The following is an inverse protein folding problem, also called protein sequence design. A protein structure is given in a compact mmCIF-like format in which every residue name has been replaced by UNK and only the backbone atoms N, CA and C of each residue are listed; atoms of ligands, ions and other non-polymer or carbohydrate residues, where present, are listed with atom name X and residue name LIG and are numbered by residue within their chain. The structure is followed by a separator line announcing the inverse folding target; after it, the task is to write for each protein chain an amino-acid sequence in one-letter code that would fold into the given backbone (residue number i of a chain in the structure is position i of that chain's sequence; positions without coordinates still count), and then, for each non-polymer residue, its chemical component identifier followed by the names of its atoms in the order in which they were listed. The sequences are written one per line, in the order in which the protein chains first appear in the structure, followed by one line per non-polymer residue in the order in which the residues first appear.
data_IF_448229799329
#
_entry.id   IF_448229799329
#
_cell.length_a   1.000
_cell.length_b   1.000
_cell.length_c   1.000
_cell.angle_alpha   90.00
_cell.angle_beta   90.00
_cell.angle_gamma   90.00
#
_symmetry.space_group_name_H-M   'P 1'
#
loop_
_entity.id
_entity.type
_entity.pdbx_description
1 polymer ?
#
# COMPACT_ATOMS: atom_id res chain seq x y z
N UNK A 1 -13.69 -4.29 -12.19
CA UNK A 1 -13.26 -5.49 -11.85
C UNK A 1 -11.10 -4.20 -12.20
N UNK A 2 -10.49 -5.12 -10.93
CA UNK A 2 -9.44 -4.78 -10.98
C UNK A 2 -8.58 -5.23 -12.44
N UNK A 3 -7.49 -4.50 -13.03
CA UNK A 3 -7.27 -4.55 -14.23
C UNK A 3 -6.07 -5.84 -14.54
N UNK A 4 -5.52 -6.38 -12.77
CA UNK A 4 -4.41 -7.13 -12.68
C UNK A 4 -4.50 -8.39 -12.18
N UNK A 5 -5.87 -8.98 -12.47
CA UNK A 5 -6.23 -10.25 -11.99
C UNK A 5 -5.47 -11.61 -12.14
N UNK A 6 -3.70 -11.28 -12.84
CA UNK A 6 -3.26 -12.58 -13.09
C UNK A 6 -1.64 -12.33 -12.63
N UNK A 7 -1.86 -10.92 -12.03
CA UNK A 7 0.20 -10.92 -11.30
C UNK A 7 -0.39 -10.70 -10.44
N UNK A 8 0.94 -11.15 -9.12
CA UNK A 8 0.94 -10.81 -7.62
C UNK A 8 0.94 -9.41 -7.34
N UNK A 9 -0.01 -8.59 -6.70
CA UNK A 9 -0.20 -7.28 -5.98
C UNK A 9 0.76 -6.96 -5.21
N UNK A 10 1.93 -6.36 -5.31
CA UNK A 10 2.38 -6.32 -3.86
C UNK A 10 2.12 -4.81 -3.48
N UNK A 11 1.92 -4.64 -2.16
CA UNK A 11 1.70 -3.07 -1.53
C UNK A 11 2.99 -2.76 -0.58
N UNK A 12 2.99 -1.81 -0.12
CA UNK A 12 4.30 -0.82 0.87
C UNK A 12 3.63 -0.28 1.66
N UNK A 13 4.04 0.00 2.99
CA UNK A 13 3.34 0.79 3.78
C UNK A 13 2.70 2.59 3.24
N UNK A 14 3.44 2.92 2.67
CA UNK A 14 2.69 4.21 2.10
C UNK A 14 1.18 3.84 1.63
N UNK A 15 1.17 2.56 1.02
CA UNK A 15 -0.18 1.96 0.28
C UNK A 15 -1.37 2.27 1.61
N UNK A 16 -0.81 1.53 2.61
CA UNK A 16 -2.11 1.14 3.90
C UNK A 16 -1.96 2.46 4.28
N UNK A 17 -0.89 3.37 5.29
CA UNK A 17 -0.93 4.38 5.61
C UNK A 17 -1.51 5.71 5.05
N UNK A 18 -1.38 5.95 3.34
CA UNK A 18 -2.16 6.27 2.84
C UNK A 18 -3.67 6.30 2.44
N UNK A 19 -4.41 5.53 3.33
CA UNK A 19 -5.54 5.75 3.64
C UNK A 19 -5.94 6.40 4.76
N UNK A 20 -5.32 6.59 5.56
CA UNK A 20 -5.11 7.87 6.78
C UNK A 20 -4.08 9.37 6.44
N UNK A 21 -4.10 9.47 4.97
CA UNK A 21 -3.03 10.42 4.33
C UNK A 21 -3.99 11.69 4.94
N UNK A 22 -3.07 13.10 5.13
CA UNK A 22 -3.60 14.40 4.97
C UNK A 22 -4.19 14.95 3.75
N UNK A 23 -3.36 14.08 2.80
CA UNK A 23 -3.63 14.71 1.38
C UNK A 23 -5.01 13.50 1.03
N UNK A 24 -6.22 14.27 0.43
CA UNK A 24 -7.44 13.37 0.50
C UNK A 24 -7.16 12.65 -0.82
N UNK A 25 -6.65 13.17 -1.99
CA UNK A 25 -6.22 12.16 -3.16
C UNK A 25 -5.56 10.75 -2.99
N UNK A 26 -4.59 11.39 -1.89
CA UNK A 26 -3.84 9.88 -1.86
C UNK A 26 -4.95 8.96 -0.63
N UNK A 27 -5.57 9.68 0.11
CA UNK A 27 -6.77 9.26 0.99
C UNK A 27 -7.72 8.46 -0.15
N UNK A 28 -8.26 9.19 -1.01
CA UNK A 28 -9.13 8.27 -1.51
C UNK A 28 -8.78 7.24 -2.07
N UNK A 29 -7.64 7.23 -2.72
CA UNK A 29 -7.06 6.43 -3.97
C UNK A 29 -6.65 5.21 -3.44
N UNK A 30 -6.39 4.99 -2.17
CA UNK A 30 -5.54 4.64 -1.07
C UNK A 30 -6.76 3.39 -0.39
N UNK A 31 -8.02 4.53 -0.31
CA UNK A 31 -9.42 3.49 0.36
C UNK A 31 -10.04 3.09 -0.73
N UNK A 32 -10.26 3.47 -1.95
CA UNK A 32 -10.33 3.05 -3.32
C UNK A 32 -9.92 1.66 -3.66
N UNK A 33 -8.61 1.51 -3.49
CA UNK A 33 -7.90 0.37 -3.82
C UNK A 33 -7.73 -0.56 -2.70
N UNK A 34 -8.16 -0.68 -1.31
CA UNK A 34 -8.55 -1.79 -0.59
C UNK A 34 -10.06 -2.47 -0.87
N UNK A 35 -10.88 -0.85 -1.06
CA UNK A 35 -12.16 -1.07 -1.06
C UNK A 35 -12.35 -2.47 -2.30
N UNK A 36 -11.88 -2.09 -3.27
CA UNK A 36 -11.14 -2.52 -4.76
C UNK A 36 -11.14 -4.17 -3.97
N UNK A 37 -10.08 -3.93 -3.62
CA UNK A 37 -9.18 -5.07 -3.49
C UNK A 37 -10.42 -6.35 -2.19
N UNK A 38 -10.74 -5.38 -1.30
CA UNK A 38 -11.67 -6.32 -0.29
C UNK A 38 -13.62 -7.26 -1.18
N UNK A 39 -13.87 -6.26 -1.99
CA UNK A 39 -15.09 -6.30 -3.22
C UNK A 39 -14.26 -7.58 -3.69
N UNK A 40 -13.57 -7.92 -4.38
CA UNK A 40 -13.00 -8.53 -5.22
C UNK A 40 -12.62 -10.50 -4.66
N UNK A 41 -12.81 -10.00 -3.50
CA UNK A 41 -12.83 -11.42 -2.09
C UNK A 41 -11.20 -11.98 -2.49
N UNK A 42 -10.94 -13.35 -2.52
CA UNK A 42 -9.82 -14.35 -3.21
C UNK A 42 -9.05 -13.39 -3.81
N UNK A 43 -9.81 -13.18 -5.32
CA UNK A 43 -9.19 -12.51 -6.24
C UNK A 43 -8.53 -10.79 -5.80
N UNK A 44 -9.09 -10.67 -4.89
CA UNK A 44 -8.40 -9.10 -4.01
C UNK A 44 -6.89 -9.38 -3.49
N UNK A 45 -6.55 -10.54 -3.40
CA UNK A 45 -5.36 -10.79 -2.69
C UNK A 45 -4.40 -9.81 -3.18
N UNK A 46 -3.59 -9.54 -1.86
CA UNK A 46 -2.02 -8.88 -2.27
C UNK A 46 -1.72 -9.51 -1.25
N UNK A 47 -0.02 -8.95 -1.79
CA UNK A 47 1.03 -9.44 -1.00
C UNK A 47 2.05 -7.92 -0.17
N UNK A 48 2.75 -8.31 0.73
CA UNK A 48 3.58 -7.12 1.43
C UNK A 48 4.32 -8.21 2.25
N UNK A 49 6.15 -7.47 2.55
CA UNK A 49 6.72 -7.92 2.84
C UNK A 49 6.87 -7.85 4.38
N UNK A 50 7.21 -8.67 5.38
CA UNK A 50 7.75 -8.64 6.99
C UNK A 50 8.32 -7.27 6.93
N UNK A 51 8.88 -6.54 6.32
CA UNK A 51 9.65 -5.46 6.26
C UNK A 51 8.52 -4.51 6.54
N UNK A 52 7.81 -4.51 5.30
CA UNK A 52 6.61 -3.21 5.00
C UNK A 52 5.60 -3.37 6.45
N UNK A 53 5.40 -4.24 6.94
CA UNK A 53 4.98 -4.61 7.74
C UNK A 53 5.09 -3.98 8.84
N UNK A 54 6.62 -4.30 9.59
CA UNK A 54 6.95 -3.17 10.21
C UNK A 54 7.08 -2.08 9.87
N UNK A 55 7.29 -1.10 9.13
CA UNK A 55 7.30 0.33 8.33
C UNK A 55 6.30 0.73 8.86
N UNK A 56 5.08 0.16 8.80
CA UNK A 56 3.80 0.79 9.31
C UNK A 56 3.65 0.55 10.98
N UNK A 57 3.90 -0.58 11.25
CA UNK A 57 3.40 -0.63 12.91
C UNK A 57 4.84 0.63 13.07
N UNK A 58 5.47 0.84 13.16
CA UNK A 58 7.01 1.71 13.65
C UNK A 58 6.28 3.30 13.48
N UNK A 59 5.99 3.33 12.38
CA UNK A 59 4.67 4.56 11.96
C UNK A 59 3.55 4.85 12.89
N UNK A 60 3.03 4.26 13.12
CA UNK A 60 2.22 4.05 14.12
C UNK A 60 2.11 4.06 15.37
N UNK A 61 3.40 3.45 16.24
CA UNK A 61 3.91 3.88 17.34
C UNK A 61 4.61 4.91 17.75
N UNK A 62 4.71 5.68 16.58
CA UNK A 62 5.24 6.83 16.88
C UNK A 62 3.98 7.94 17.34
N UNK A 63 2.96 7.26 16.90
CA UNK A 63 1.40 8.57 18.09
C UNK A 63 1.25 7.97 19.31
N UNK A 64 0.60 8.98 19.78
CA UNK A 64 0.13 8.79 21.33
C UNK A 64 -0.83 7.54 21.33
N UNK A 65 -0.83 6.83 21.81
CA UNK A 65 -1.82 5.82 22.63
C UNK A 65 -3.00 5.99 22.14
N UNK A 66 -3.66 6.45 22.69
CA UNK A 66 -5.43 7.64 22.12
C UNK A 66 -6.22 6.86 21.02
N UNK A 67 -4.81 7.79 19.80
CA UNK A 67 -4.35 7.72 18.73
C UNK A 67 -4.72 5.97 18.02
N UNK A 68 -4.11 5.53 18.92
CA UNK A 68 -3.61 3.83 18.06
C UNK A 68 -4.42 3.17 18.38
N UNK A 69 -5.20 3.09 19.89
CA UNK A 69 -6.61 2.45 20.13
C UNK A 69 -7.63 3.32 19.24
N UNK A 70 -7.90 4.24 18.67
CA UNK A 70 -8.66 4.17 17.69
C UNK A 70 -8.63 3.88 16.09
N UNK A 71 -7.06 3.75 15.95
CA UNK A 71 -6.56 3.21 14.80
C UNK A 71 -6.78 1.39 14.87
N UNK A 72 -6.72 0.99 15.55
CA UNK A 72 -6.16 -0.62 15.44
C UNK A 72 -7.45 -1.56 15.19
N UNK A 73 -8.73 -0.95 15.73
CA UNK A 73 -9.93 -2.33 15.61
C UNK A 73 -10.08 -2.45 14.11
N UNK A 74 -9.72 -0.85 13.36
CA UNK A 74 -10.08 -1.08 11.98
C UNK A 74 -8.99 -1.52 11.12
N UNK A 75 -7.92 -1.62 11.01
CA UNK A 75 -6.59 -2.30 11.11
C UNK A 75 -6.77 -3.67 11.31
N UNK A 76 -6.97 -4.45 11.73
CA UNK A 76 -7.54 -5.99 12.58
C UNK A 76 -8.72 -6.24 11.95
N UNK A 77 -9.81 -5.94 11.79
CA UNK A 77 -10.77 -5.96 11.08
C UNK A 77 -10.74 -6.27 9.52
N UNK A 78 -10.10 -5.14 9.12
CA UNK A 78 -9.44 -5.19 7.42
C UNK A 78 -8.25 -6.65 7.35
N UNK A 79 -6.94 -6.55 8.57
CA UNK A 79 -6.22 -7.86 7.90
C UNK A 79 -7.36 -9.07 8.15
N UNK A 80 -8.21 -9.18 8.81
CA UNK A 80 -9.40 -10.30 9.20
C UNK A 80 -9.80 -10.52 7.34
N UNK A 81 -10.33 -9.55 6.98
CA UNK A 81 -11.41 -9.61 5.69
C UNK A 81 -10.33 -9.66 4.00
N UNK A 82 -9.44 -9.00 4.38
CA UNK A 82 -8.82 -8.83 3.33
C UNK A 82 -7.55 -10.23 3.21
N UNK A 83 -7.62 -10.58 2.29
CA UNK A 83 -6.20 -11.36 1.66
C UNK A 83 -5.38 -10.93 1.64
N UNK A 84 -4.13 -10.88 2.71
CA UNK A 84 -2.68 -10.70 2.48
C UNK A 84 -1.78 -11.37 2.97
N UNK A 85 -1.06 -11.86 1.49
CA UNK A 85 0.15 -12.47 1.99
C UNK A 85 1.32 -12.04 2.46
N UNK A 86 1.55 -12.14 3.59
CA UNK A 86 2.64 -11.60 4.06
C UNK A 86 4.36 -12.55 4.35
N UNK A 87 5.15 -12.05 3.43
CA UNK A 87 6.45 -12.91 2.80
C UNK A 87 7.50 -12.35 3.46
N UNK A 88 8.56 -13.40 3.97
CA UNK A 88 9.95 -12.54 4.13
C UNK A 88 10.60 -12.63 2.95
N UNK A 89 11.56 -11.53 2.97
CA UNK A 89 13.11 -11.81 1.72
C UNK A 89 13.39 -13.18 1.60
N UNK A 90 13.62 -14.13 0.43
CA UNK A 90 14.78 -15.03 0.46
C UNK A 90 15.69 -14.05 0.01
N UNK A 91 17.08 -15.20 -0.11
CA UNK A 91 18.19 -15.08 -0.63
C UNK A 91 18.63 -14.17 -2.01
N UNK A 92 17.81 -14.97 -2.74
CA UNK A 92 17.75 -14.35 -4.48
C UNK A 92 17.21 -12.83 -4.21
N UNK A 93 16.24 -12.82 -3.81
CA UNK A 93 15.21 -11.32 -2.93
C UNK A 93 16.70 -10.44 -2.96
N UNK A 94 17.55 -10.36 -1.78
CA UNK A 94 18.54 -9.87 -0.72
C UNK A 94 19.85 -9.33 -2.51
N UNK A 95 19.78 -10.69 -2.70
CA UNK A 95 20.85 -10.40 -4.23
C UNK A 95 20.66 -9.54 -4.93
N UNK A 96 19.16 -9.78 -5.13
CA UNK A 96 18.74 -9.00 -6.72
C UNK A 96 19.34 -7.44 -6.07
N UNK A 97 18.95 -7.15 -4.95
CA UNK A 97 18.28 -5.96 -4.60
C UNK A 97 19.69 -5.40 -4.97
N UNK A 98 21.12 -5.94 -4.61
CA UNK A 98 22.72 -4.89 -4.72
C UNK A 98 22.86 -5.51 -6.08
N UNK A 99 22.65 -6.53 -7.11
CA UNK A 99 23.29 -6.77 -8.17
C UNK A 99 22.44 -6.02 -9.51
N UNK A 100 21.20 -5.70 -9.17
CA UNK A 100 20.56 -5.08 -10.20
C UNK A 100 20.64 -3.96 -10.45
N UNK A 101 20.89 -3.67 -11.96
CA UNK A 101 21.21 -1.90 -12.22
C UNK A 101 20.45 -0.82 -11.98
N UNK A 102 19.05 -1.94 -12.25
CA UNK A 102 17.88 -0.74 -12.48
C UNK A 102 17.29 -0.29 -10.91
N UNK A 103 18.43 -1.04 -10.11
CA UNK A 103 17.65 -0.69 -8.37
C UNK A 103 18.71 0.29 -8.19
N UNK A 104 19.78 0.77 -8.80
CA UNK A 104 20.67 1.64 -8.71
C UNK A 104 20.41 3.14 -7.91
N UNK A 105 20.57 3.31 -6.93
CA UNK A 105 20.67 5.13 -6.38
C UNK A 105 18.79 4.95 -5.12
N UNK A 106 18.56 3.57 -5.53
CA UNK A 106 17.50 3.59 -4.20
C UNK A 106 17.79 3.61 -3.20
N UNK A 107 16.98 3.78 -2.03
CA UNK A 107 17.66 3.48 -0.09
C UNK A 107 17.47 1.79 -0.56
N UNK A 108 18.50 1.15 0.39
CA UNK A 108 18.40 -0.88 0.61
C UNK A 108 17.08 -1.23 0.85
N UNK A 109 16.03 -0.53 1.04
CA UNK A 109 14.55 -1.02 1.84
C UNK A 109 13.59 -0.71 0.38
N UNK A 110 13.70 0.29 -0.31
CA UNK A 110 13.24 -0.08 -1.60
C UNK A 110 14.16 -0.94 -2.72
N UNK A 111 15.29 -0.79 -2.93
CA UNK A 111 15.92 -2.18 -3.19
C UNK A 111 15.28 -3.56 -2.88
N UNK A 112 15.29 -3.71 -1.69
CA UNK A 112 14.66 -5.18 -1.27
C UNK A 112 13.21 -5.39 -1.31
N UNK A 113 12.53 -4.22 -1.58
CA UNK A 113 11.22 -4.26 -1.66
C UNK A 113 11.20 -4.71 -3.25
N UNK A 114 11.31 -3.83 -4.19
CA UNK A 114 11.14 -3.93 -5.65
C UNK A 114 12.24 -5.15 -6.05
N UNK A 115 13.09 -5.62 -5.55
CA UNK A 115 13.94 -6.74 -5.76
C UNK A 115 12.67 -8.30 -5.90
N UNK A 116 12.20 -8.26 -4.54
CA UNK A 116 11.25 -9.08 -4.15
C UNK A 116 9.82 -9.37 -4.67
N UNK A 117 9.52 -7.58 -5.35
CA UNK A 117 8.33 -7.57 -6.22
C UNK A 117 9.02 -8.01 -7.85
N UNK A 118 9.89 -7.84 -8.05
CA UNK A 118 10.67 -8.44 -10.11
C UNK A 118 11.12 -9.99 -9.77
N UNK A 119 11.22 -10.06 -8.74
CA UNK A 119 11.66 -11.82 -8.07
C UNK A 119 10.42 -12.57 -8.48
N UNK A 120 9.07 -11.95 -8.16
CA UNK A 120 7.72 -12.93 -8.51
C UNK A 120 6.81 -12.27 -9.55
N UNK A 121 7.72 -11.86 -10.56
CA UNK A 121 6.91 -10.91 -11.27
C UNK A 121 5.65 -10.31 -11.49
N UNK A 122 5.87 -9.61 -9.80
CA UNK A 122 4.52 -8.80 -9.49
C UNK A 122 4.49 -7.20 -9.97
N UNK A 123 3.50 -6.27 -9.39
CA UNK A 123 3.56 -4.93 -9.16
C UNK A 123 3.09 -4.36 -8.08
N UNK A 124 4.00 -3.50 -7.50
CA UNK A 124 4.32 -2.73 -6.51
C UNK A 124 3.32 -1.42 -6.89
N UNK A 125 2.13 -1.42 -6.22
CA UNK A 125 1.14 -0.47 -5.33
C UNK A 125 1.55 0.25 -4.17
N UNK A 126 2.01 1.61 -5.00
CA UNK A 126 2.47 2.69 -3.51
C UNK A 126 1.82 4.11 -3.96
N UNK A 127 1.84 4.91 -2.79
CA UNK A 127 1.63 6.58 -2.87
C UNK A 127 3.29 6.90 -2.35
N UNK A 128 4.11 6.02 -2.63
CA UNK A 128 5.82 6.88 -2.21
C UNK A 128 6.20 7.83 -3.45
N UNK A 129 6.30 9.02 -2.74
CA UNK A 129 6.40 9.86 -4.31
C UNK A 129 8.22 9.56 -4.99
N UNK A 130 8.59 9.03 -4.30
CA UNK A 130 9.90 8.50 -4.68
C UNK A 130 9.79 7.39 -5.84
N UNK A 131 9.23 6.23 -5.39
CA UNK A 131 8.75 5.31 -6.39
C UNK A 131 8.08 5.24 -7.19
N UNK A 132 6.87 6.13 -6.81
CA UNK A 132 6.10 6.76 -8.17
C UNK A 132 6.95 7.50 -9.11
N UNK A 133 8.08 8.38 -8.99
CA UNK A 133 8.92 9.01 -10.11
C UNK A 133 9.97 7.77 -11.04
N UNK A 134 9.72 6.84 -10.23
CA UNK A 134 10.43 5.56 -10.89
C UNK A 134 9.83 4.54 -11.67
N UNK A 135 8.64 4.39 -11.36
CA UNK A 135 7.37 3.94 -12.39
C UNK A 135 7.75 3.84 -13.70
N UNK A 136 8.26 4.68 -14.73
CA UNK A 136 8.61 4.43 -15.96
C UNK A 136 9.20 3.78 -16.20
N UNK A 137 10.30 2.85 -15.15
CA UNK A 137 11.53 1.90 -15.55
C UNK A 137 11.50 0.53 -14.66
N UNK A 138 10.49 0.36 -13.55
CA UNK A 138 10.23 -0.05 -12.37
C UNK A 138 8.87 -0.96 -12.57
N UNK A 139 8.40 -2.11 -11.78
CA UNK A 139 7.03 -2.47 -12.06
C UNK A 139 6.37 -1.77 -10.90
N UNK A 140 6.08 -0.64 -10.62
CA UNK A 140 5.60 0.38 -9.76
C UNK A 140 4.48 0.72 -10.63
N UNK A 141 2.88 0.80 -10.26
CA UNK A 141 1.56 1.34 -10.53
C UNK A 141 1.49 2.53 -8.92
N UNK A 142 1.41 3.71 -9.64
CA UNK A 142 1.03 4.91 -8.62
C UNK A 142 -0.40 4.36 -8.08
N UNK A 143 -0.79 4.91 -6.97
CA UNK A 143 -2.30 5.00 -6.17
C UNK A 143 -2.79 6.22 -6.79
N UNK A 144 -2.11 7.35 -6.93
CA UNK A 144 -3.18 8.17 -7.82
C UNK A 144 -2.05 8.87 -8.94
N UNK A 145 -3.23 8.63 -9.64
CA UNK A 145 -2.46 8.63 -11.54
C UNK A 145 -1.52 10.10 -11.89
N UNK A 146 -0.75 9.51 -12.54
CA UNK A 146 0.44 10.74 -12.65
C UNK A 146 -0.34 11.91 -13.69
N UNK A 147 -1.19 11.49 -14.19
CA UNK A 147 -1.98 12.35 -15.23
C UNK A 147 -3.39 12.90 -14.77
N UNK A 148 -3.51 13.79 -14.09
CA UNK A 148 -4.94 14.21 -13.83
C UNK A 148 -6.12 13.54 -14.89
N UNK A 149 -5.83 14.03 -16.03
CA UNK A 149 -6.61 13.10 -16.65
C UNK A 149 -6.90 11.71 -17.39
N UNK A 150 -5.71 10.78 -16.81
CA UNK A 150 -6.22 9.20 -16.56
C UNK A 150 -6.81 9.36 -14.90
N UNK A 151 -7.29 10.56 -13.76
CA UNK A 151 -7.71 9.92 -12.82
C UNK A 151 -9.26 9.93 -13.17
N UNK A 152 -9.63 8.77 -12.36
CA UNK A 152 -10.84 8.46 -12.59
C UNK A 152 -11.96 9.68 -12.30
N UNK A 153 -13.03 9.51 -13.31
CA UNK A 153 -13.53 10.92 -12.84
C UNK A 153 -14.42 11.08 -11.73
N UNK A 154 -14.75 12.12 -11.12
CA UNK A 154 -15.30 12.28 -9.73
C UNK A 154 -16.75 11.05 -9.74
N UNK A 155 -16.38 10.27 -9.18
CA UNK A 155 -17.26 9.47 -8.48
C UNK A 155 -16.94 9.58 -7.25
N UNK A 156 -18.91 8.67 -6.24
CA UNK A 156 -18.63 8.56 -5.06
C UNK A 156 -17.42 7.65 -4.71
N UNK A 157 -16.79 8.34 -3.69
CA UNK A 157 -15.94 7.65 -2.79
C UNK A 157 -15.83 6.41 -2.35
N UNK A 158 -15.47 5.01 -2.82
CA UNK A 158 -15.53 3.94 -2.78
C UNK A 158 -15.74 3.83 -1.30
N UNK A 159 -16.79 2.77 -0.78
CA UNK A 159 -17.28 2.54 1.01
C UNK A 159 -16.63 1.01 1.13
N UNK A 160 -16.25 0.80 2.37
CA UNK A 160 -16.15 -0.82 2.97
C UNK A 160 -17.44 -1.01 3.06
N UNK A 161 -17.74 -1.77 3.52
CA UNK A 161 -19.21 -3.07 4.34
C UNK A 161 -18.87 -2.04 5.38
N UNK A 162 -20.49 -1.76 5.34
CA UNK A 162 -20.80 -0.95 6.69
C UNK A 162 -20.50 -1.40 8.32
N UNK A 163 -19.94 -2.36 8.64
CA UNK A 163 -19.10 -2.61 9.63
C UNK A 163 -17.48 -1.96 9.54
N UNK A 164 -16.99 -2.39 8.86
CA UNK A 164 -15.80 -1.92 8.08
C UNK A 164 -15.39 -0.27 8.02
N UNK A 165 -16.41 0.31 7.03
CA UNK A 165 -16.53 1.66 7.01
C UNK A 165 -17.08 2.65 8.49
N UNK A 166 -17.68 2.17 8.94
CA UNK A 166 -17.73 2.37 10.64
C UNK A 166 -16.15 2.81 11.07
N UNK A 167 -15.48 1.44 11.69
CA UNK A 167 -14.35 1.35 12.11
C UNK A 167 -12.89 2.40 11.14
N UNK A 168 -13.18 2.24 10.14
CA UNK A 168 -12.40 3.30 9.31
C UNK A 168 -12.82 4.44 9.22
N UNK A 169 -13.93 5.24 9.11
CA UNK A 169 -14.57 6.45 10.11
C UNK A 169 -13.78 6.89 11.21
N UNK A 170 -13.79 5.87 12.08
CA UNK A 170 -13.47 6.26 13.56
C UNK A 170 -11.61 6.67 13.55
N UNK A 171 -11.11 5.27 12.57
CA UNK A 171 -9.47 5.40 12.83
C UNK A 171 -9.12 6.79 11.89
N UNK A 172 -9.94 7.33 11.46
CA UNK A 172 -9.06 9.21 10.79
C UNK A 172 -9.02 9.79 11.78
N UNK A 173 -9.37 10.19 12.94
CA UNK A 173 -8.45 10.87 14.11
C UNK A 173 -7.24 10.57 14.02
N UNK A 174 -6.47 9.63 13.38
CA UNK A 174 -5.03 9.36 13.13
C UNK A 174 -5.02 9.81 11.39
N UNK A 175 -4.56 10.92 11.56
CA UNK A 175 -3.61 11.64 10.10
C UNK A 175 -2.39 11.51 9.78
N UNK A 176 -1.51 10.68 8.92
CA UNK A 176 -0.07 10.77 8.74
C UNK A 176 0.29 11.77 7.38
N UNK A 177 1.00 12.59 7.70
CA UNK A 177 1.70 13.73 6.96
C UNK A 177 2.41 12.94 5.55
N UNK A 178 1.67 13.43 4.20
CA UNK A 178 1.58 12.43 2.86
C UNK A 178 3.36 12.72 2.59
N UNK A 179 4.70 13.24 2.84
CA UNK A 179 5.71 13.92 3.00
C UNK A 179 6.41 12.26 3.82
N UNK A 180 6.04 11.41 4.78
CA UNK A 180 6.18 10.65 5.30
C UNK A 180 5.56 9.50 4.96
N UNK A 181 5.32 9.59 3.85
CA UNK A 181 4.62 8.30 3.22
C UNK A 181 5.87 8.10 2.02
#
# INVERSE_FOLDING_TARGET
MPADLGQAVFIDATTFMGMHSKDDAVRVAAKAFFAGRLAAGEAGGVVMSWEQVGRCDDLVWGYERGLQDEYYPFMDVLHTDLAIDRIPYTEDDVRRAFDEPALDGLPAHERLLLSQVIGRGGVLHTASPRLVRAAAALPVAPLVPLDPADAPASGEEPSFPAYLEDLYQRSLVLKVVSETL
#
